data_IF_084856056725
#
_entry.id   IF_084856056725
#
_cell.length_a   1.000
_cell.length_b   1.000
_cell.length_c   1.000
_cell.angle_alpha   90.00
_cell.angle_beta   90.00
_cell.angle_gamma   90.00
#
_symmetry.space_group_name_H-M   'P 1'
#
loop_
_entity.id
_entity.type
_entity.pdbx_description
1 polymer ?
#
# COMPACT_ATOMS: atom_id res chain seq x y z
N UNK A 1 7.33 7.70 80.28
CA UNK A 1 5.98 7.55 79.64
C UNK A 1 5.31 8.60 79.43
N UNK A 2 5.30 10.17 79.44
CA UNK A 2 4.55 11.09 79.19
C UNK A 2 4.69 11.60 77.51
N UNK A 3 5.52 10.98 76.85
CA UNK A 3 5.84 11.52 75.13
C UNK A 3 5.01 10.63 74.77
N UNK A 4 4.26 9.92 74.98
CA UNK A 4 3.46 9.10 74.26
C UNK A 4 2.14 8.97 74.19
N UNK A 5 1.53 10.29 74.78
CA UNK A 5 -0.10 10.34 75.37
C UNK A 5 -0.10 11.71 74.55
N UNK A 6 0.72 12.94 74.10
CA UNK A 6 0.38 14.11 73.15
C UNK A 6 0.13 13.98 71.77
N UNK A 7 0.96 12.62 71.32
CA UNK A 7 0.75 12.44 69.64
C UNK A 7 -0.61 11.85 69.36
N UNK A 8 -1.49 11.23 69.78
CA UNK A 8 -2.48 10.49 70.01
C UNK A 8 -3.64 11.54 69.86
N UNK A 9 -3.89 12.98 70.08
CA UNK A 9 -4.81 13.63 70.16
C UNK A 9 -4.53 14.83 69.46
N UNK A 10 -3.63 14.90 68.43
CA UNK A 10 -3.67 15.88 67.20
C UNK A 10 -3.72 15.01 66.16
N UNK A 11 -3.52 13.84 66.27
CA UNK A 11 -4.19 12.88 64.88
C UNK A 11 -5.62 12.68 64.89
N UNK A 12 -6.73 13.10 65.38
CA UNK A 12 -7.80 13.10 65.82
C UNK A 12 -8.71 14.33 65.13
N UNK A 13 -7.44 15.29 65.69
CA UNK A 13 -8.61 16.59 65.15
C UNK A 13 -8.12 16.84 63.60
N UNK A 14 -6.82 16.38 63.00
CA UNK A 14 -6.75 16.68 61.66
C UNK A 14 -7.01 15.40 60.92
N UNK A 15 -7.44 14.16 61.16
CA UNK A 15 -8.63 13.72 60.52
C UNK A 15 -10.20 13.83 60.10
N UNK A 16 -10.46 14.51 60.96
CA UNK A 16 -11.91 15.56 61.35
C UNK A 16 -11.99 16.68 60.21
N UNK A 17 -10.85 17.07 60.28
CA UNK A 17 -10.76 18.58 59.27
C UNK A 17 -11.06 18.19 58.02
N UNK A 18 -10.02 17.15 57.48
CA UNK A 18 -9.83 16.40 56.30
C UNK A 18 -11.01 15.59 55.47
N UNK A 19 -12.22 14.99 56.58
CA UNK A 19 -12.92 14.47 56.44
C UNK A 19 -13.97 15.30 55.77
N UNK A 20 -14.42 16.08 56.96
CA UNK A 20 -15.48 17.25 56.68
C UNK A 20 -15.08 18.32 55.19
N UNK A 21 -14.44 18.86 55.60
CA UNK A 21 -13.75 19.31 53.72
C UNK A 21 -13.70 18.58 52.44
N UNK A 22 -13.44 17.02 52.45
CA UNK A 22 -13.56 16.04 51.05
C UNK A 22 -15.26 16.20 50.78
N UNK A 23 -16.00 16.26 51.52
CA UNK A 23 -17.76 16.06 51.37
C UNK A 23 -17.81 17.33 51.13
N UNK A 24 -17.96 18.65 51.93
CA UNK A 24 -18.15 19.84 51.26
C UNK A 24 -17.65 20.46 49.94
N UNK A 25 -16.47 19.40 49.20
CA UNK A 25 -15.92 20.10 47.84
C UNK A 25 -16.67 19.05 47.05
N UNK A 26 -17.21 17.77 47.54
CA UNK A 26 -18.23 16.87 46.51
C UNK A 26 -19.65 17.37 45.88
N UNK A 27 -19.88 18.50 46.60
CA UNK A 27 -21.81 18.95 46.58
C UNK A 27 -21.77 20.22 45.67
N UNK A 28 -20.46 21.05 45.46
CA UNK A 28 -20.12 22.14 44.80
C UNK A 28 -19.16 21.56 43.27
N UNK A 29 -20.01 20.99 42.47
CA UNK A 29 -18.91 21.33 41.04
C UNK A 29 -19.80 20.61 39.75
N UNK A 30 -20.78 19.60 40.28
CA UNK A 30 -21.48 18.96 39.05
C UNK A 30 -22.35 19.95 38.60
N UNK A 31 -21.68 21.09 38.10
CA UNK A 31 -22.54 21.87 37.11
C UNK A 31 -22.50 20.80 35.82
N UNK A 32 -24.66 20.23 35.82
CA UNK A 32 -24.50 19.77 34.39
C UNK A 32 -23.97 20.25 33.62
N UNK A 33 -23.26 19.42 32.81
CA UNK A 33 -22.14 19.62 31.36
C UNK A 33 -24.11 20.51 31.10
N UNK A 34 -23.75 21.56 30.66
CA UNK A 34 -25.07 22.21 29.71
C UNK A 34 -24.79 22.14 28.28
N UNK A 35 -25.16 21.01 27.85
CA UNK A 35 -25.24 20.87 26.06
C UNK A 35 -25.30 22.75 25.80
N UNK A 36 -24.18 23.55 25.31
CA UNK A 36 -24.16 24.56 25.64
C UNK A 36 -25.41 24.72 24.41
N UNK A 37 -26.33 25.38 24.63
CA UNK A 37 -27.73 25.77 23.99
C UNK A 37 -27.29 26.50 22.91
N UNK A 38 -27.81 25.40 21.43
CA UNK A 38 -27.14 26.17 20.34
C UNK A 38 -27.60 27.96 19.36
N UNK A 39 -27.96 28.02 20.98
CA UNK A 39 -28.42 30.02 20.50
C UNK A 39 -27.23 30.40 19.86
N UNK A 40 -27.66 31.33 18.91
CA UNK A 40 -26.61 32.02 18.47
C UNK A 40 -26.04 33.22 19.19
N UNK A 41 -24.82 33.75 19.05
CA UNK A 41 -24.52 35.30 19.58
C UNK A 41 -25.41 36.32 18.93
N UNK A 42 -25.56 37.51 19.85
CA UNK A 42 -26.25 38.69 19.53
C UNK A 42 -25.65 39.07 18.10
N UNK A 43 -24.41 39.15 18.02
CA UNK A 43 -23.73 39.47 17.10
C UNK A 43 -24.01 38.89 15.40
N UNK A 44 -23.71 37.12 15.82
CA UNK A 44 -24.22 36.33 14.64
C UNK A 44 -25.58 36.66 14.34
N UNK A 45 -26.85 36.60 14.77
CA UNK A 45 -27.76 36.89 15.09
C UNK A 45 -27.89 38.46 13.81
N UNK A 46 -27.52 40.02 14.27
CA UNK A 46 -27.51 40.47 13.28
C UNK A 46 -27.02 40.35 11.88
N UNK A 47 -25.44 39.58 11.84
CA UNK A 47 -25.30 38.97 10.18
C UNK A 47 -25.95 38.37 9.60
N UNK A 48 -27.01 37.33 11.00
CA UNK A 48 -28.13 36.57 9.53
C UNK A 48 -29.17 37.15 9.49
N UNK A 49 -29.50 38.21 9.86
CA UNK A 49 -30.73 39.27 9.53
C UNK A 49 -31.01 39.89 8.10
N UNK A 50 -29.61 39.85 7.37
CA UNK A 50 -29.36 40.01 5.89
C UNK A 50 -28.80 38.10 5.31
N UNK A 51 -27.71 37.87 6.05
CA UNK A 51 -27.53 36.60 5.36
C UNK A 51 -28.06 35.35 5.96
N UNK A 52 -29.34 35.33 6.71
CA UNK A 52 -29.84 34.50 6.72
C UNK A 52 -31.28 33.91 6.05
N UNK A 53 -31.56 35.43 4.45
CA UNK A 53 -32.10 35.34 3.87
C UNK A 53 -32.15 34.55 2.60
N UNK A 54 -33.13 33.67 1.96
CA UNK A 54 -33.39 32.91 1.03
C UNK A 54 -32.75 33.52 -0.37
N UNK A 55 -32.55 32.99 -1.12
CA UNK A 55 -31.44 33.33 -1.95
C UNK A 55 -30.81 34.81 -2.13
N UNK A 56 -30.12 35.05 -1.07
CA UNK A 56 -29.56 35.84 -1.15
C UNK A 56 -27.93 35.29 -1.71
N UNK A 57 -27.99 36.40 -2.49
CA UNK A 57 -26.97 35.86 -3.58
C UNK A 57 -26.14 37.06 -4.09
N UNK A 58 -25.30 37.29 -5.02
CA UNK A 58 -24.61 38.08 -5.73
C UNK A 58 -23.84 37.64 -6.85
N UNK A 59 -24.00 38.25 -7.87
CA UNK A 59 -23.39 38.00 -9.51
C UNK A 59 -21.61 38.27 -9.07
N UNK A 60 -21.21 37.19 -9.52
CA UNK A 60 -19.48 37.49 -9.51
C UNK A 60 -18.62 37.62 -11.38
N UNK A 61 -17.74 38.16 -11.42
CA UNK A 61 -16.73 38.63 -11.96
C UNK A 61 -16.87 37.74 -13.66
N UNK A 62 -16.80 36.15 -13.81
CA UNK A 62 -17.36 35.12 -14.44
C UNK A 62 -19.22 35.04 -14.99
N UNK A 63 -19.74 35.90 -14.48
CA UNK A 63 -21.32 35.66 -14.21
C UNK A 63 -22.04 34.33 -13.90
N UNK A 64 -20.96 33.88 -13.11
CA UNK A 64 -21.74 32.71 -11.89
C UNK A 64 -22.09 33.73 -10.69
N UNK A 65 -22.91 32.94 -10.06
CA UNK A 65 -23.64 33.91 -8.72
C UNK A 65 -22.83 33.07 -7.68
N UNK A 66 -22.52 33.90 -6.60
CA UNK A 66 -22.51 33.76 -5.33
C UNK A 66 -23.18 33.74 -4.39
N UNK A 67 -23.89 32.56 -3.76
CA UNK A 67 -24.78 32.07 -2.95
C UNK A 67 -24.32 33.39 -1.28
N UNK A 68 -24.99 34.24 -0.65
CA UNK A 68 -24.60 34.41 0.38
C UNK A 68 -25.45 33.98 1.52
N UNK A 69 -26.42 33.03 1.39
CA UNK A 69 -27.29 32.57 2.32
C UNK A 69 -26.52 31.94 3.50
N UNK A 70 -26.77 31.82 4.41
CA UNK A 70 -26.49 30.81 5.71
C UNK A 70 -27.67 30.23 6.29
N UNK A 71 -28.13 28.92 6.11
CA UNK A 71 -29.57 28.73 7.09
C UNK A 71 -28.71 29.32 8.91
N UNK A 72 -29.50 29.92 9.03
CA UNK A 72 -29.14 30.06 10.65
C UNK A 72 -29.12 29.03 11.86
N UNK A 73 -30.36 27.78 11.07
CA UNK A 73 -30.65 26.77 11.91
C UNK A 73 -29.23 25.72 11.85
N UNK A 74 -29.10 25.42 10.89
CA UNK A 74 -27.78 25.21 10.21
C UNK A 74 -26.11 25.43 10.88
N UNK A 75 -25.63 26.39 11.20
CA UNK A 75 -25.13 27.32 11.45
C UNK A 75 -25.21 26.97 13.11
N UNK A 76 -25.98 27.19 13.68
CA UNK A 76 -26.16 27.01 15.19
C UNK A 76 -26.19 25.50 15.86
N UNK A 77 -25.77 24.66 14.72
CA UNK A 77 -25.59 23.29 14.93
C UNK A 77 -24.43 22.91 14.70
N UNK A 78 -23.88 23.73 14.55
CA UNK A 78 -22.22 23.85 13.42
C UNK A 78 -21.42 23.57 14.41
N UNK A 79 -20.09 22.84 14.22
CA UNK A 79 -19.05 22.59 15.33
C UNK A 79 -18.19 24.25 15.53
N UNK A 80 -18.64 25.39 14.70
CA UNK A 80 -17.77 26.75 14.33
C UNK A 80 -18.82 27.55 14.81
N UNK A 81 -20.30 27.14 15.70
CA UNK A 81 -20.95 28.15 16.08
C UNK A 81 -20.18 29.05 17.59
N UNK A 82 -19.50 28.41 18.24
CA UNK A 82 -18.57 29.45 19.46
C UNK A 82 -17.86 30.01 18.54
N UNK A 83 -17.91 30.10 17.70
CA UNK A 83 -16.48 30.85 16.95
C UNK A 83 -17.33 32.01 16.67
N UNK A 84 -18.03 32.41 16.12
CA UNK A 84 -19.40 32.90 15.39
C UNK A 84 -18.72 33.66 13.75
N UNK A 85 -19.65 34.64 13.59
CA UNK A 85 -19.08 35.04 12.03
C UNK A 85 -18.03 35.60 11.97
N UNK A 86 -17.36 36.58 13.10
CA UNK A 86 -16.59 37.78 13.43
C UNK A 86 -14.97 36.41 13.13
N UNK A 87 -15.35 34.91 13.99
CA UNK A 87 -14.13 34.89 13.90
C UNK A 87 -13.35 34.12 12.53
N UNK A 88 -14.04 34.18 11.76
CA UNK A 88 -13.42 33.77 10.48
C UNK A 88 -13.65 34.65 9.29
N UNK A 89 -14.42 35.91 9.58
CA UNK A 89 -14.80 37.01 8.64
C UNK A 89 -14.08 37.97 9.70
N UNK A 90 -13.04 37.95 10.18
CA UNK A 90 -12.70 38.95 11.36
C UNK A 90 -11.84 40.60 10.33
N UNK A 91 -11.82 40.29 8.68
CA UNK A 91 -11.50 41.62 7.99
C UNK A 91 -12.96 42.07 7.85
N UNK A 92 -14.09 41.67 8.46
CA UNK A 92 -14.87 42.97 8.13
C UNK A 92 -15.68 43.54 9.27
N UNK A 93 -15.08 45.15 8.69
CA UNK A 93 -15.37 45.98 9.31
C UNK A 93 -17.32 46.25 9.38
N UNK A 94 -18.22 45.99 10.13
CA UNK A 94 -19.54 46.27 10.57
C UNK A 94 -20.20 47.48 10.09
N UNK A 95 -19.51 48.57 10.46
CA UNK A 95 -19.27 50.16 10.00
C UNK A 95 -19.65 50.25 8.81
N UNK A 96 -18.89 49.52 7.69
CA UNK A 96 -18.58 49.79 6.34
C UNK A 96 -18.99 48.60 5.32
N UNK A 97 -19.71 46.99 6.17
CA UNK A 97 -20.19 46.32 5.43
C UNK A 97 -21.57 46.60 5.19
N UNK A 98 -22.16 46.33 4.17
CA UNK A 98 -21.69 45.68 2.61
C UNK A 98 -20.33 46.67 1.93
N UNK A 99 -19.23 46.73 1.89
CA UNK A 99 -18.59 47.12 0.73
C UNK A 99 -18.42 47.15 -0.59
N UNK A 100 -18.12 47.30 -1.48
CA UNK A 100 -17.95 47.38 -3.04
C UNK A 100 -17.04 46.87 -3.15
N UNK A 101 -16.17 45.30 -3.27
CA UNK A 101 -15.01 45.25 -3.41
C UNK A 101 -14.67 45.86 -5.07
N UNK A 102 -13.07 46.08 -4.71
CA UNK A 102 -13.11 46.82 -6.14
C UNK A 102 -12.00 45.72 -6.76
N UNK A 103 -11.82 44.81 -6.26
CA UNK A 103 -11.41 43.44 -7.57
C UNK A 103 -12.51 42.67 -7.62
N UNK A 104 -12.76 42.00 -8.91
CA UNK A 104 -13.19 41.46 -9.89
C UNK A 104 -12.77 40.16 -9.46
N UNK A 105 -13.31 39.42 -9.16
CA UNK A 105 -12.96 37.96 -8.85
C UNK A 105 -14.23 36.70 -9.33
N UNK A 106 -13.92 35.61 -9.54
CA UNK A 106 -14.63 34.61 -9.87
C UNK A 106 -14.93 34.16 -9.05
N UNK A 107 -15.87 33.47 -8.85
CA UNK A 107 -16.53 32.28 -7.57
C UNK A 107 -15.51 31.16 -7.04
N UNK A 108 -14.56 30.99 -8.00
CA UNK A 108 -13.38 30.00 -7.79
C UNK A 108 -12.24 30.67 -6.71
N UNK A 109 -11.84 31.69 -7.89
CA UNK A 109 -10.97 32.72 -6.73
C UNK A 109 -11.12 33.33 -5.19
N UNK A 110 -12.21 33.72 -5.21
CA UNK A 110 -12.76 33.47 -3.81
C UNK A 110 -12.86 32.61 -2.75
N UNK A 111 -13.18 31.62 -3.07
CA UNK A 111 -13.34 30.27 -2.48
C UNK A 111 -11.50 30.00 -2.17
N UNK A 112 -11.03 29.95 -2.87
CA UNK A 112 -9.09 29.83 -2.98
C UNK A 112 -8.64 30.95 -1.91
N UNK A 113 -9.25 31.80 -2.03
CA UNK A 113 -8.49 33.05 -0.76
C UNK A 113 -10.05 32.53 0.31
N UNK A 114 -10.48 32.48 0.55
CA UNK A 114 -11.09 32.27 1.12
C UNK A 114 -10.86 31.04 2.83
N UNK A 115 -10.09 30.14 2.00
CA UNK A 115 -9.73 28.66 2.58
C UNK A 115 -8.78 28.72 3.53
N UNK A 116 -7.90 30.25 3.34
CA UNK A 116 -6.59 30.12 3.75
C UNK A 116 -7.08 30.51 5.70
N UNK A 117 -8.17 31.14 5.70
CA UNK A 117 -8.57 31.00 7.27
C UNK A 117 -9.17 29.86 8.08
N UNK A 118 -8.78 28.60 7.31
CA UNK A 118 -9.09 27.48 7.83
C UNK A 118 -7.59 27.20 8.62
N UNK A 119 -6.51 27.62 8.06
CA UNK A 119 -5.02 27.23 8.55
C UNK A 119 -5.26 27.94 9.96
N UNK A 120 -5.59 29.16 10.28
CA UNK A 120 -5.41 29.50 11.18
C UNK A 120 -5.69 28.93 12.33
N UNK A 121 -6.95 28.06 12.51
CA UNK A 121 -7.20 27.23 13.56
C UNK A 121 -7.22 25.69 13.47
N UNK A 122 -6.49 24.87 12.23
CA UNK A 122 -6.49 23.42 11.38
C UNK A 122 -5.17 23.71 10.70
N UNK A 123 -4.22 24.25 11.44
CA UNK A 123 -2.87 24.10 10.48
C UNK A 123 -2.61 22.89 10.66
N UNK A 124 -2.41 22.29 10.78
CA UNK A 124 -2.23 20.56 11.45
C UNK A 124 -2.65 19.57 9.59
N UNK A 125 -4.13 20.09 9.91
CA UNK A 125 -5.10 19.35 8.63
C UNK A 125 -4.86 20.26 7.83
N UNK A 126 -4.37 20.93 7.54
CA UNK A 126 -4.10 22.56 6.28
C UNK A 126 -2.75 21.53 5.62
N UNK A 127 -1.90 21.66 6.66
CA UNK A 127 -0.65 20.59 6.04
C UNK A 127 -0.58 19.58 5.87
N UNK A 128 -1.48 18.42 6.07
CA UNK A 128 -1.44 17.79 5.40
C UNK A 128 -2.04 17.62 3.82
N UNK A 129 -3.60 18.47 4.10
CA UNK A 129 -4.01 19.30 3.01
C UNK A 129 -2.94 19.40 1.60
N UNK A 130 -2.54 20.32 2.07
CA UNK A 130 -1.35 20.98 0.92
C UNK A 130 -0.07 20.02 0.90
N UNK A 131 0.07 18.42 1.33
CA UNK A 131 0.67 17.42 0.56
C UNK A 131 -0.41 16.40 -0.09
N UNK A 132 -1.46 16.99 -0.15
CA UNK A 132 -2.21 15.68 -1.00
C UNK A 132 -2.02 15.69 -2.22
N UNK A 133 -2.95 14.95 -2.95
CA UNK A 133 -3.32 14.69 -4.56
C UNK A 133 -4.25 15.84 -4.99
N UNK A 134 -5.05 16.34 -4.01
CA UNK A 134 -5.85 17.23 -4.03
C UNK A 134 -5.39 18.44 -4.41
N UNK A 135 -4.43 18.98 -3.21
CA UNK A 135 -3.67 20.11 -3.59
C UNK A 135 -2.80 20.17 -4.24
N UNK A 136 -2.33 19.65 -4.65
CA UNK A 136 -1.37 19.30 -5.96
C UNK A 136 -2.29 19.51 -7.18
N UNK A 137 -3.43 19.11 -7.53
CA UNK A 137 -4.03 19.10 -8.74
C UNK A 137 -4.44 20.56 -9.01
N UNK A 138 -4.69 21.20 -7.64
CA UNK A 138 -5.20 22.83 -7.22
C UNK A 138 -4.54 23.41 -7.51
N UNK A 139 -2.96 23.61 -7.11
CA UNK A 139 -1.52 24.34 -7.61
C UNK A 139 -1.25 24.05 -9.30
N UNK A 140 -1.90 23.02 -9.56
CA UNK A 140 -1.58 22.57 -10.99
C UNK A 140 -3.00 23.07 -12.27
N UNK A 141 -3.35 23.97 -11.38
CA UNK A 141 -4.82 24.80 -12.28
C UNK A 141 -6.08 23.97 -12.34
N UNK A 142 -6.33 22.87 -11.65
CA UNK A 142 -7.03 21.95 -12.15
C UNK A 142 -8.43 22.81 -11.18
N UNK A 143 -9.65 23.31 -11.76
CA UNK A 143 -10.41 24.08 -10.90
C UNK A 143 -11.53 22.76 -10.43
N UNK A 144 -11.02 21.75 -11.10
CA UNK A 144 -12.23 20.53 -10.17
C UNK A 144 -11.52 19.72 -8.67
N UNK A 145 -10.25 20.36 -8.60
CA UNK A 145 -9.58 20.06 -7.47
C UNK A 145 -10.47 20.49 -5.89
N UNK A 146 -10.50 20.12 -4.70
CA UNK A 146 -11.40 20.36 -4.01
C UNK A 146 -10.92 20.86 -2.69
N UNK A 147 -11.62 22.13 -2.23
CA UNK A 147 -10.72 22.40 -1.43
C UNK A 147 -11.38 21.91 0.22
N UNK A 148 -10.59 22.67 1.22
CA UNK A 148 -11.94 22.21 2.39
C UNK A 148 -13.10 22.67 2.67
N UNK A 149 -13.96 23.76 1.78
CA UNK A 149 -15.00 23.75 1.96
C UNK A 149 -16.13 22.92 0.91
N UNK A 150 -15.37 22.49 0.20
CA UNK A 150 -15.97 21.28 -1.06
C UNK A 150 -16.26 20.03 -0.25
N UNK A 151 -15.39 19.95 0.77
CA UNK A 151 -15.61 18.66 1.24
C UNK A 151 -16.26 19.13 2.95
N UNK A 152 -16.40 19.76 3.46
CA UNK A 152 -17.19 20.14 4.64
C UNK A 152 -17.38 21.86 4.50
N UNK A 153 -19.11 22.13 4.60
CA UNK A 153 -19.49 22.95 4.67
C UNK A 153 -19.21 23.91 5.89
N UNK A 154 -18.43 25.30 5.63
CA UNK A 154 -17.68 26.37 6.70
C UNK A 154 -19.22 26.87 7.27
N UNK A 155 -20.19 26.66 7.19
CA UNK A 155 -21.15 27.02 7.89
C UNK A 155 -22.29 26.19 8.78
N UNK A 156 -22.01 25.14 8.58
CA UNK A 156 -22.59 23.96 8.44
C UNK A 156 -21.50 22.15 9.28
N UNK A 157 -20.79 22.82 9.23
CA UNK A 157 -19.87 21.75 9.72
C UNK A 157 -20.36 21.11 10.95
N UNK A 158 -20.52 19.48 10.60
CA UNK A 158 -20.61 18.66 12.35
C UNK A 158 -19.73 17.91 12.73
N UNK A 159 -19.89 17.33 13.74
CA UNK A 159 -18.70 16.41 14.10
C UNK A 159 -18.65 15.41 13.39
N UNK A 160 -17.51 14.84 13.24
CA UNK A 160 -17.05 13.68 12.56
C UNK A 160 -17.68 12.67 13.69
N UNK A 161 -18.46 11.93 13.46
CA UNK A 161 -18.98 10.49 14.04
C UNK A 161 -18.58 9.30 13.14
N UNK A 162 -18.22 8.54 13.68
CA UNK A 162 -17.61 6.88 13.67
C UNK A 162 -19.07 5.90 12.72
N UNK A 163 -20.33 7.11 13.08
CA UNK A 163 -21.96 6.81 12.96
C UNK A 163 -22.53 7.11 11.42
N UNK A 164 -21.03 8.13 10.95
CA UNK A 164 -22.01 9.01 9.71
C UNK A 164 -22.15 8.24 8.77
N UNK A 165 -23.34 8.16 8.08
CA UNK A 165 -24.39 7.44 6.84
C UNK A 165 -23.25 7.31 5.99
N UNK A 166 -23.28 6.14 4.99
CA UNK A 166 -22.51 6.44 3.82
C UNK A 166 -23.07 7.19 2.79
N UNK A 167 -24.41 7.68 2.93
CA UNK A 167 -25.28 8.96 2.40
C UNK A 167 -24.07 10.59 2.43
N UNK A 168 -23.53 10.71 3.35
CA UNK A 168 -22.97 11.73 4.12
C UNK A 168 -21.73 11.51 3.64
N UNK A 169 -21.13 10.87 2.74
CA UNK A 169 -19.52 11.23 2.16
C UNK A 169 -19.78 11.84 1.03
N UNK A 170 -18.74 13.14 1.34
CA UNK A 170 -18.46 14.29 0.49
C UNK A 170 -17.39 13.56 -0.93
N UNK A 171 -16.63 12.70 -0.55
CA UNK A 171 -16.30 12.10 -1.77
C UNK A 171 -16.98 11.55 -2.73
N UNK A 172 -18.32 11.27 -2.72
CA UNK A 172 -18.98 10.65 -4.01
C UNK A 172 -19.85 11.66 -4.44
N UNK A 173 -19.44 13.14 -4.23
CA UNK A 173 -19.99 14.08 -5.04
C UNK A 173 -18.91 14.43 -6.69
N UNK A 174 -17.51 13.77 -6.53
CA UNK A 174 -16.84 14.09 -7.35
C UNK A 174 -16.27 12.74 -7.74
N UNK A 175 -16.15 11.06 -7.22
CA UNK A 175 -16.23 9.87 -7.30
C UNK A 175 -17.44 8.66 -7.23
N UNK A 176 -18.62 9.39 -8.13
CA UNK A 176 -19.57 8.79 -7.66
C UNK A 176 -19.93 7.48 -8.21
N UNK A 177 -18.48 7.19 -9.61
CA UNK A 177 -18.80 5.82 -10.24
C UNK A 177 -17.90 4.74 -9.14
N UNK A 178 -16.93 5.29 -8.42
CA UNK A 178 -16.09 4.31 -7.68
C UNK A 178 -17.50 4.17 -6.15
N UNK A 179 -18.23 5.30 -5.63
CA UNK A 179 -18.83 5.07 -5.05
C UNK A 179 -20.14 4.28 -4.62
N UNK A 180 -20.74 4.11 -6.22
CA UNK A 180 -21.49 3.11 -6.43
C UNK A 180 -20.99 1.81 -6.57
N UNK A 181 -19.69 1.75 -6.81
CA UNK A 181 -19.37 -0.09 -6.60
C UNK A 181 -18.79 -0.35 -4.99
N UNK A 182 -18.79 0.35 -4.64
CA UNK A 182 -18.48 0.40 -3.01
C UNK A 182 -19.62 0.30 -2.43
N UNK A 183 -20.48 0.60 -2.66
CA UNK A 183 -22.00 0.76 -2.48
C UNK A 183 -22.58 -0.81 -2.21
N UNK A 184 -21.97 -1.09 -3.77
CA UNK A 184 -22.74 -2.71 -3.79
C UNK A 184 -21.40 -3.70 -3.12
N UNK A 185 -20.40 -3.33 -3.03
CA UNK A 185 -19.23 -4.18 -1.93
C UNK A 185 -19.65 -4.80 -0.25
N UNK A 186 -18.42 -5.71 0.24
CA UNK A 186 -19.77 -6.43 1.39
C UNK A 186 -19.27 -5.17 2.31
N UNK A 187 -18.11 -4.61 2.24
CA UNK A 187 -18.74 -2.82 3.46
C UNK A 187 -19.58 -2.18 2.98
N UNK A 188 -19.78 -1.61 2.05
CA UNK A 188 -20.99 -0.93 1.40
C UNK A 188 -21.83 -1.71 2.11
N UNK A 189 -22.60 -2.73 1.97
CA UNK A 189 -23.71 -3.31 2.39
C UNK A 189 -23.98 -3.46 4.01
N UNK A 190 -22.46 -4.05 4.40
CA UNK A 190 -22.51 -3.66 6.21
C UNK A 190 -23.02 -3.01 6.62
N UNK A 191 -22.78 -1.32 6.12
CA UNK A 191 -22.64 -0.06 6.24
C UNK A 191 -24.31 0.40 6.13
N UNK A 192 -24.62 0.08 4.88
CA UNK A 192 -26.33 0.20 4.73
C UNK A 192 -27.34 -0.67 5.86
N UNK A 193 -27.20 -1.38 6.45
CA UNK A 193 -27.80 -2.34 7.60
C UNK A 193 -28.10 -1.53 8.80
N UNK A 194 -29.33 -1.35 9.03
CA UNK A 194 -29.86 -1.15 10.32
C UNK A 194 -28.65 -1.47 11.43
N UNK A 195 -28.15 -0.62 12.27
CA UNK A 195 -27.32 -1.53 13.28
C UNK A 195 -25.86 -2.47 12.66
N UNK A 196 -25.61 -1.76 11.44
CA UNK A 196 -24.68 -2.62 10.86
C UNK A 196 -23.37 -2.22 11.77
N UNK A 197 -22.53 -3.37 11.82
CA UNK A 197 -20.97 -3.18 12.13
C UNK A 197 -20.10 -1.77 11.66
N UNK A 198 -19.13 -1.10 12.44
CA UNK A 198 -18.67 -0.19 12.13
C UNK A 198 -17.69 -0.88 10.56
N UNK A 199 -18.58 -1.04 9.10
CA UNK A 199 -17.44 -0.62 8.36
C UNK A 199 -16.83 0.03 7.65
N UNK A 200 -15.42 0.09 6.93
CA UNK A 200 -14.42 1.37 6.40
C UNK A 200 -15.59 2.35 5.67
N UNK A 201 -15.27 3.46 5.84
CA UNK A 201 -15.56 4.61 4.56
C UNK A 201 -14.56 4.93 3.93
N UNK A 202 -14.30 5.69 2.91
CA UNK A 202 -13.55 6.57 2.32
C UNK A 202 -12.03 6.70 2.79
N UNK A 203 -12.33 7.39 3.62
CA UNK A 203 -11.05 8.11 4.39
C UNK A 203 -10.49 6.90 5.23
N UNK A 204 -11.23 6.33 5.61
CA UNK A 204 -11.09 5.03 6.75
C UNK A 204 -9.24 4.41 5.69
N UNK A 205 -9.75 4.02 4.72
CA UNK A 205 -8.72 3.39 3.51
C UNK A 205 -7.78 4.36 3.08
N UNK A 206 -8.59 5.84 2.64
CA UNK A 206 -7.57 6.45 1.71
C UNK A 206 -7.21 7.68 2.39
N UNK A 207 -7.40 7.69 3.75
CA UNK A 207 -7.10 9.05 4.80
C UNK A 207 -7.43 10.58 3.96
N UNK A 208 -8.59 11.20 4.66
CA UNK A 208 -9.45 12.30 3.84
C UNK A 208 -8.61 13.64 3.51
N UNK A 209 -7.81 14.05 4.77
CA UNK A 209 -6.59 15.28 4.42
C UNK A 209 -5.70 14.91 3.87
N UNK A 210 -4.69 13.93 4.04
CA UNK A 210 -3.58 13.44 3.35
C UNK A 210 -3.56 12.37 2.53
N UNK A 211 -4.99 12.72 1.65
CA UNK A 211 -4.94 11.89 0.23
C UNK A 211 -4.13 11.14 -0.34
N UNK A 212 -3.16 10.34 -0.86
CA UNK A 212 -2.29 10.38 -2.37
C UNK A 212 -3.24 9.28 -3.50
N UNK A 213 -3.13 9.50 -4.37
CA UNK A 213 -2.98 9.08 -5.49
C UNK A 213 -3.40 7.45 -5.63
N UNK A 214 -4.79 7.53 -4.86
CA UNK A 214 -5.51 6.03 -4.68
C UNK A 214 -5.01 4.24 -5.44
N UNK A 215 -4.79 4.71 -7.10
CA UNK A 215 -3.57 3.64 -6.78
C UNK A 215 -2.02 2.89 -6.79
N UNK A 216 -1.31 3.93 -5.85
CA UNK A 216 -0.44 3.71 -5.22
C UNK A 216 -0.58 2.19 -4.06
N UNK A 217 -0.83 1.61 -4.55
CA UNK A 217 -1.63 0.01 -3.76
C UNK A 217 -0.95 -0.25 -2.83
N UNK A 218 0.42 0.42 -2.57
CA UNK A 218 1.37 -0.72 -1.41
C UNK A 218 1.20 0.10 -0.04
N UNK A 219 0.38 1.66 0.04
CA UNK A 219 -0.12 1.93 0.84
C UNK A 219 -1.13 1.75 1.69
N UNK A 220 -2.27 0.77 0.58
CA UNK A 220 -3.52 0.58 0.91
C UNK A 220 -3.54 -1.18 1.75
N UNK A 221 -2.46 -1.97 1.37
CA UNK A 221 -2.31 -3.09 2.33
C UNK A 221 -2.35 -3.00 3.52
N UNK A 222 -1.67 -1.85 3.87
CA UNK A 222 -1.43 -1.47 5.94
C UNK A 222 -2.95 -1.03 5.86
N UNK A 223 -3.72 -0.40 5.42
CA UNK A 223 -5.09 0.20 5.56
C UNK A 223 -6.18 -0.80 5.47
N UNK A 224 -5.67 -2.23 5.25
CA UNK A 224 -6.62 -3.21 5.24
C UNK A 224 -6.49 -4.07 6.56
N UNK A 225 -4.83 -3.99 6.99
CA UNK A 225 -4.52 -4.55 8.54
C UNK A 225 -5.16 -4.14 9.35
N UNK A 226 -5.24 -2.85 9.24
CA UNK A 226 -5.85 -1.70 10.58
C UNK A 226 -7.03 -2.52 11.39
N UNK A 227 -7.80 -3.35 10.39
CA UNK A 227 -9.09 -3.93 10.62
C UNK A 227 -8.93 -5.28 10.08
N UNK A 228 -8.10 -5.96 9.89
CA UNK A 228 -8.26 -7.25 9.26
C UNK A 228 -6.54 -7.70 9.61
N UNK A 229 -6.03 -7.65 11.10
CA UNK A 229 -4.77 -7.51 12.06
C UNK A 229 -4.40 -9.15 11.74
N UNK A 230 -5.42 -9.85 11.76
CA UNK A 230 -5.25 -11.27 12.29
C UNK A 230 -5.68 -12.11 10.70
N UNK A 231 -5.28 -11.31 9.68
CA UNK A 231 -5.49 -11.93 8.30
C UNK A 231 -4.47 -12.50 7.86
N UNK A 232 -3.41 -12.50 8.29
CA UNK A 232 -1.62 -13.04 7.59
C UNK A 232 -2.00 -14.73 8.23
N UNK A 233 -2.04 -14.90 9.92
CA UNK A 233 -2.07 -15.82 10.74
C UNK A 233 -3.47 -16.72 10.11
N UNK A 234 -4.52 -15.89 9.42
CA UNK A 234 -5.35 -16.99 9.26
C UNK A 234 -5.19 -17.32 7.58
N UNK A 235 -4.46 -16.76 6.69
CA UNK A 235 -4.15 -17.32 5.65
C UNK A 235 -3.28 -17.95 5.51
N UNK A 236 -2.19 -18.18 6.50
CA UNK A 236 -1.12 -19.33 6.78
C UNK A 236 -1.57 -20.57 6.76
N UNK A 237 -3.02 -20.92 7.32
CA UNK A 237 -3.34 -22.42 7.74
C UNK A 237 -3.90 -23.11 6.14
N UNK A 238 -4.32 -21.95 4.77
CA UNK A 238 -4.67 -22.79 3.65
C UNK A 238 -3.59 -22.08 2.59
N UNK A 239 -2.81 -21.06 2.71
CA UNK A 239 -2.48 -20.25 1.72
C UNK A 239 -0.60 -20.25 1.88
N UNK A 240 -0.18 -21.34 0.87
CA UNK A 240 1.55 -21.71 1.05
C UNK A 240 2.05 -20.25 0.52
N UNK A 241 3.34 -19.76 1.61
CA UNK A 241 3.86 -18.75 1.57
C UNK A 241 3.02 -17.47 1.54
N UNK A 242 2.36 -17.95 2.70
CA UNK A 242 1.19 -16.48 2.59
C UNK A 242 2.15 -15.23 2.81
N UNK A 243 3.12 -14.79 3.46
CA UNK A 243 3.93 -13.63 3.51
C UNK A 243 4.58 -13.57 1.91
N UNK A 244 4.87 -13.70 1.11
CA UNK A 244 5.13 -13.71 0.05
C UNK A 244 3.94 -13.51 -1.08
N UNK A 245 2.63 -13.71 -1.20
CA UNK A 245 1.52 -13.67 -1.23
C UNK A 245 1.03 -11.91 -0.80
N UNK A 246 1.43 -12.10 0.19
CA UNK A 246 0.75 -10.69 0.79
C UNK A 246 1.53 -9.11 0.31
N UNK A 247 2.85 -9.85 -0.28
CA UNK A 247 3.86 -9.24 -0.82
C UNK A 247 3.72 -8.32 -2.30
N UNK A 248 3.12 -9.78 -3.09
CA UNK A 248 3.36 -9.94 -4.15
C UNK A 248 2.00 -10.03 -5.15
N UNK A 249 0.58 -10.35 -4.11
CA UNK A 249 -0.73 -10.02 -4.55
C UNK A 249 -1.19 -9.06 -3.47
N UNK A 250 -2.06 -8.18 -4.40
CA UNK A 250 -3.20 -7.19 -3.87
C UNK A 250 -4.38 -7.41 -3.17
N UNK A 251 -4.71 -7.38 -2.32
CA UNK A 251 -6.14 -7.70 -1.21
C UNK A 251 -6.97 -8.25 -2.44
N UNK A 252 -7.86 -7.03 -3.43
CA UNK A 252 -8.55 -6.84 -4.27
C UNK A 252 -8.28 -8.38 -5.45
N UNK A 253 -7.08 -8.11 -5.38
CA UNK A 253 -7.11 -9.42 -6.98
C UNK A 253 -7.34 -10.60 -6.25
N UNK A 254 -7.87 -11.08 -5.28
CA UNK A 254 -8.08 -12.01 -4.36
C UNK A 254 -9.70 -11.61 -4.19
N UNK A 255 -9.70 -10.52 -3.39
CA UNK A 255 -11.10 -10.57 -2.73
C UNK A 255 -12.06 -9.67 -3.64
N UNK A 256 -11.65 -9.63 -4.67
CA UNK A 256 -12.75 -8.84 -6.39
C UNK A 256 -12.59 -10.40 -7.03
N UNK A 257 -13.68 -11.83 -6.99
CA UNK A 257 -13.63 -12.51 -7.80
C UNK A 257 -13.67 -12.46 -8.82
N UNK A 258 -14.65 -11.38 -9.82
CA UNK A 258 -14.85 -10.96 -11.01
C UNK A 258 -14.14 -9.77 -11.53
N UNK A 259 -13.20 -9.28 -11.18
CA UNK A 259 -12.28 -8.50 -11.57
C UNK A 259 -11.14 -8.95 -12.27
N UNK A 260 -10.91 -8.23 -13.50
CA UNK A 260 -10.03 -8.27 -14.27
C UNK A 260 -8.38 -8.02 -13.63
N UNK A 261 -7.46 -8.65 -13.64
CA UNK A 261 -6.28 -8.99 -13.08
C UNK A 261 -5.05 -8.91 -14.30
N UNK A 262 -4.41 -8.11 -13.23
CA UNK A 262 -2.90 -7.75 -14.47
C UNK A 262 -1.74 -7.79 -13.45
N UNK A 263 -0.62 -8.16 -14.49
CA UNK A 263 0.69 -7.83 -13.79
C UNK A 263 1.25 -6.45 -14.10
N UNK A 264 1.27 -6.00 -12.78
CA UNK A 264 1.84 -4.95 -12.62
C UNK A 264 3.51 -4.96 -12.44
N UNK A 265 4.66 -4.23 -13.63
CA UNK A 265 5.76 -4.08 -13.32
C UNK A 265 6.50 -3.09 -12.89
N UNK A 266 6.18 -2.89 -11.62
CA UNK A 266 7.04 -1.45 -10.58
C UNK A 266 8.48 -1.19 -10.94
N UNK A 267 8.72 -0.03 -11.10
CA UNK A 267 10.05 0.27 -11.21
C UNK A 267 10.33 0.67 -9.82
N UNK A 268 11.75 0.58 -9.53
CA UNK A 268 11.96 1.02 -7.69
C UNK A 268 13.45 0.82 -7.86
N UNK A 269 13.98 1.88 -6.96
CA UNK A 269 15.37 1.76 -6.71
C UNK A 269 15.65 0.78 -5.62
N UNK A 270 16.61 0.46 -6.37
CA UNK A 270 17.24 -0.65 -4.97
C UNK A 270 18.22 -0.66 -3.90
N UNK A 271 18.34 0.68 -3.72
CA UNK A 271 18.88 1.31 -2.64
C UNK A 271 18.06 2.25 -1.59
N UNK A 272 17.06 2.88 -2.31
CA UNK A 272 15.91 3.38 -1.33
C UNK A 272 14.89 2.79 -1.05
N UNK A 273 14.73 1.48 -1.87
CA UNK A 273 13.58 0.74 -2.08
C UNK A 273 12.33 1.28 -2.12
N UNK A 274 12.38 2.53 -2.55
CA UNK A 274 11.14 3.22 -3.41
C UNK A 274 10.47 2.89 -4.69
N UNK A 275 9.64 3.28 -5.17
CA UNK A 275 9.16 3.37 -6.60
C UNK A 275 9.70 4.74 -7.10
N UNK A 276 9.99 4.03 -8.21
CA UNK A 276 10.98 5.38 -9.18
C UNK A 276 9.74 6.53 -9.65
N UNK A 277 10.04 7.42 -9.02
CA UNK A 277 9.03 8.45 -9.58
C UNK A 277 9.86 9.50 -10.97
N UNK A 278 9.36 9.94 -11.28
CA UNK A 278 9.45 11.58 -12.71
C UNK A 278 9.52 12.27 -12.02
N UNK A 279 10.24 12.92 -12.24
CA UNK A 279 10.66 14.62 -12.24
C UNK A 279 9.91 15.36 -12.79
N UNK A 280 9.49 16.61 -12.32
CA UNK A 280 8.41 17.58 -12.98
C UNK A 280 9.00 18.61 -14.50
N UNK A 281 7.93 18.42 -15.27
CA UNK A 281 8.82 18.82 -16.47
C UNK A 281 9.50 17.98 -17.67
N UNK A 282 9.37 16.55 -17.17
CA UNK A 282 10.18 15.92 -18.44
C UNK A 282 9.09 14.37 -18.21
N UNK A 283 8.03 14.18 -19.13
CA UNK A 283 8.23 12.95 -19.26
C UNK A 283 8.61 11.87 -19.95
N UNK A 284 9.91 11.21 -19.39
CA UNK A 284 10.66 10.33 -20.32
C UNK A 284 10.11 9.09 -20.28
N UNK A 285 9.58 8.43 -19.38
CA UNK A 285 9.32 7.32 -19.35
C UNK A 285 8.40 6.64 -19.91
N UNK A 286 7.08 7.08 -20.47
CA UNK A 286 5.85 7.10 -21.38
C UNK A 286 7.04 7.26 -22.72
N UNK A 287 7.69 8.25 -23.19
CA UNK A 287 8.26 8.75 -24.27
C UNK A 287 9.23 7.50 -24.86
N UNK A 288 10.05 6.90 -23.84
CA UNK A 288 11.11 6.03 -23.86
C UNK A 288 10.79 4.82 -24.02
N UNK A 289 9.73 3.98 -23.25
CA UNK A 289 8.89 3.19 -23.49
C UNK A 289 8.17 2.96 -24.97
N UNK A 290 7.42 4.10 -25.24
CA UNK A 290 7.32 4.19 -26.92
C UNK A 290 8.00 4.11 -27.75
N UNK A 291 9.49 4.89 -27.93
CA UNK A 291 10.67 4.39 -28.55
C UNK A 291 11.05 2.78 -28.37
N UNK A 292 10.90 2.33 -27.04
CA UNK A 292 11.50 1.01 -26.88
C UNK A 292 10.57 -0.18 -27.80
N UNK A 293 9.23 0.20 -27.75
CA UNK A 293 7.88 -0.74 -28.62
C UNK A 293 7.76 -0.10 -30.19
N UNK A 294 8.74 -0.36 -30.65
CA UNK A 294 8.72 -0.40 -31.89
C UNK A 294 8.00 -0.82 -32.53
N UNK A 295 7.09 -2.11 -31.93
CA UNK A 295 6.03 -2.42 -33.19
C UNK A 295 4.71 -1.93 -32.75
N UNK A 296 4.53 -1.39 -31.62
CA UNK A 296 3.12 -0.74 -30.62
C UNK A 296 2.36 -2.24 -30.39
N UNK A 297 3.10 -2.95 -29.62
CA UNK A 297 2.53 -4.21 -28.98
C UNK A 297 2.59 -4.41 -27.85
N UNK A 298 3.24 -3.17 -26.97
CA UNK A 298 3.93 -3.22 -25.86
C UNK A 298 4.89 -4.01 -26.04
N UNK A 299 5.88 -3.58 -24.86
CA UNK A 299 7.47 -3.91 -24.40
C UNK A 299 7.39 -5.64 -24.64
N UNK A 300 8.51 -6.12 -25.43
CA UNK A 300 8.88 -7.46 -25.53
C UNK A 300 9.95 -7.39 -24.75
N UNK A 301 10.70 -8.34 -24.07
CA UNK A 301 11.91 -8.84 -23.02
C UNK A 301 12.96 -7.68 -23.72
N UNK A 302 13.32 -7.99 -24.82
CA UNK A 302 14.53 -7.06 -25.24
C UNK A 302 14.21 -5.39 -24.80
N UNK A 303 12.77 -4.79 -25.45
CA UNK A 303 12.70 -3.56 -25.68
C UNK A 303 12.88 -3.05 -23.98
N UNK A 304 11.97 -4.13 -23.23
CA UNK A 304 12.57 -3.79 -21.41
C UNK A 304 13.91 -3.69 -20.93
N UNK A 305 14.05 -4.99 -21.40
CA UNK A 305 15.78 -4.51 -21.30
C UNK A 305 16.82 -3.23 -21.81
N UNK A 306 16.52 -2.91 -23.01
CA UNK A 306 16.60 -1.98 -23.33
C UNK A 306 16.62 -0.46 -22.50
N UNK A 307 15.02 -0.70 -22.06
CA UNK A 307 14.36 0.90 -21.21
C UNK A 307 15.14 0.90 -19.96
N UNK A 308 15.61 -0.51 -19.39
CA UNK A 308 15.95 -0.67 -17.87
C UNK A 308 17.48 -0.39 -17.96
N UNK A 309 18.05 -0.67 -18.88
CA UNK A 309 19.48 -0.14 -19.12
C UNK A 309 19.52 1.58 -19.30
N UNK A 310 18.29 2.31 -20.38
CA UNK A 310 18.64 3.54 -20.34
C UNK A 310 18.31 4.32 -18.77
N UNK A 311 17.71 3.54 -17.95
CA UNK A 311 17.33 3.94 -16.45
C UNK A 311 18.76 3.64 -15.39
N UNK A 312 19.40 2.93 -16.17
CA UNK A 312 20.86 1.72 -15.18
C UNK A 312 22.18 2.72 -15.61
N UNK A 313 22.32 3.63 -16.30
CA UNK A 313 23.18 4.16 -16.78
C UNK A 313 24.63 4.09 -16.15
N UNK A 314 26.27 4.27 -16.50
CA UNK A 314 27.26 3.65 -15.77
C UNK A 314 27.82 4.44 -14.42
N UNK A 315 27.99 4.12 -13.57
CA UNK A 315 27.84 5.43 -12.50
C UNK A 315 27.06 5.91 -12.02
N UNK A 316 25.70 5.37 -11.69
CA UNK A 316 24.13 5.28 -10.36
C UNK A 316 24.78 4.98 -9.84
N UNK A 317 24.37 5.43 -8.59
CA UNK A 317 24.90 4.82 -7.02
C UNK A 317 23.76 3.61 -6.43
N UNK A 318 22.71 3.83 -7.27
CA UNK A 318 21.49 2.97 -7.15
C UNK A 318 21.00 1.88 -8.58
N UNK A 319 20.98 0.88 -8.58
CA UNK A 319 19.99 0.09 -9.87
C UNK A 319 18.29 -0.08 -9.65
N UNK A 320 17.86 0.61 -11.20
CA UNK A 320 16.92 0.33 -10.95
C UNK A 320 16.07 -1.19 -11.05
N UNK A 321 15.29 -1.74 -10.27
CA UNK A 321 14.93 -3.11 -10.26
C UNK A 321 13.48 -3.15 -10.83
N UNK A 322 13.27 -3.89 -11.31
CA UNK A 322 11.64 -4.55 -11.44
C UNK A 322 11.31 -5.34 -10.19
N UNK A 323 9.88 -5.03 -9.69
CA UNK A 323 8.90 -5.52 -8.15
C UNK A 323 7.58 -5.51 -8.77
N UNK A 324 7.55 -7.16 -9.65
CA UNK A 324 6.05 -7.52 -9.87
C UNK A 324 5.07 -7.73 -8.76
N UNK A 325 3.71 -7.31 -8.94
CA UNK A 325 2.50 -7.47 -8.62
C UNK A 325 1.41 -7.64 -8.62
N UNK A 326 0.91 -8.09 -8.52
CA UNK A 326 -0.35 -8.83 -8.93
C UNK A 326 -1.63 -8.02 -8.74
N UNK A 327 -2.49 -6.93 -9.92
CA UNK A 327 -3.43 -5.96 -9.29
C UNK A 327 -4.79 -6.32 -9.77
N UNK A 328 -5.54 -5.33 -9.33
CA UNK A 328 -6.59 -5.45 -10.42
C UNK A 328 -6.17 -4.33 -11.35
N UNK A 329 -7.54 -4.76 -12.43
CA UNK A 329 -6.76 -3.47 -13.23
C UNK A 329 -7.67 -1.68 -13.21
N UNK A 330 -7.95 -1.85 -12.38
CA UNK A 330 -8.77 -0.39 -12.21
C UNK A 330 -9.36 -0.34 -11.06
N UNK A 331 -9.57 1.22 -10.70
CA UNK A 331 -9.64 1.38 -9.20
C UNK A 331 -11.70 0.94 -8.53
N UNK A 332 -12.68 1.29 -9.70
CA UNK A 332 -13.75 0.55 -9.33
C UNK A 332 -13.62 -0.87 -9.64
N UNK A 333 -12.55 -1.68 -10.30
CA UNK A 333 -12.63 -3.52 -9.73
C UNK A 333 -12.25 -3.93 -8.50
N UNK A 334 -11.31 -2.64 -7.92
CA UNK A 334 -10.44 -2.84 -6.23
C UNK A 334 -11.61 -2.60 -5.25
N UNK A 335 -12.98 -2.04 -5.76
CA UNK A 335 -13.98 -1.54 -4.60
C UNK A 335 -14.96 -2.39 -4.87
N UNK A 336 -14.72 -3.77 -5.50
CA UNK A 336 -15.66 -5.28 -5.93
C UNK A 336 -15.58 -6.04 -5.08
N UNK A 337 -15.08 -5.58 -3.70
CA UNK A 337 -14.51 -6.63 -2.29
C UNK A 337 -15.90 -7.39 -2.17
N UNK A 338 -15.47 -8.92 -2.26
CA UNK A 338 -16.91 -9.63 -1.56
C UNK A 338 -16.56 -10.16 -0.52
N UNK A 339 -17.46 -10.97 0.35
CA UNK A 339 -17.52 -11.82 1.40
C UNK A 339 -16.66 -12.71 1.00
N UNK A 340 -15.73 -13.11 2.50
CA UNK A 340 -14.38 -14.06 2.77
C UNK A 340 -14.80 -15.52 1.91
N UNK A 341 -16.13 -15.65 1.96
CA UNK A 341 -17.03 -17.13 1.32
C UNK A 341 -16.67 -17.32 -0.50
N UNK A 342 -17.10 -16.08 -0.94
CA UNK A 342 -16.64 -15.96 -2.16
C UNK A 342 -15.18 -14.97 -2.82
N UNK A 343 -13.88 -15.04 -1.99
CA UNK A 343 -12.79 -14.99 -2.12
C UNK A 343 -11.98 -16.07 -3.00
N UNK A 344 -11.25 -15.63 -3.92
CA UNK A 344 -10.49 -17.29 -4.83
C UNK A 344 -9.51 -17.16 -3.56
N UNK A 345 -9.89 -18.96 -3.61
CA UNK A 345 -8.92 -19.55 -2.71
C UNK A 345 -8.37 -20.62 -3.08
N UNK A 346 -8.65 -21.10 -4.56
CA UNK A 346 -8.28 -22.19 -5.60
C UNK A 346 -6.52 -21.80 -6.45
N UNK A 347 -5.83 -22.40 -5.87
CA UNK A 347 -4.66 -22.30 -6.23
C UNK A 347 -4.47 -22.32 -8.23
N UNK A 348 -4.98 -23.12 -8.87
CA UNK A 348 -5.20 -23.11 -10.22
C UNK A 348 -5.59 -22.04 -10.70
N UNK A 349 -6.87 -20.94 -9.88
CA UNK A 349 -6.76 -19.63 -10.72
C UNK A 349 -5.70 -18.50 -10.89
N UNK A 350 -4.42 -18.69 -10.24
CA UNK A 350 -3.72 -17.84 -10.55
C UNK A 350 -2.18 -18.97 -10.95
N UNK A 351 -1.54 -20.34 -11.10
CA UNK A 351 -0.94 -21.05 -11.17
C UNK A 351 -1.30 -21.72 -12.12
N UNK A 352 -1.86 -22.11 -12.35
CA UNK A 352 -2.56 -22.47 -14.10
C UNK A 352 -1.72 -22.42 -14.99
N UNK A 353 -1.36 -23.10 -16.10
CA UNK A 353 -0.90 -22.77 -17.52
C UNK A 353 -2.09 -21.89 -17.83
N UNK A 354 -1.66 -20.45 -18.69
CA UNK A 354 -2.34 -19.90 -19.29
C UNK A 354 -3.31 -18.82 -18.09
N UNK A 355 -3.24 -18.76 -17.24
CA UNK A 355 -4.39 -18.32 -16.36
C UNK A 355 -4.77 -16.97 -16.89
N UNK A 356 -5.52 -16.48 -16.75
CA UNK A 356 -6.11 -15.10 -16.61
C UNK A 356 -5.64 -14.07 -16.21
N UNK A 357 -4.72 -14.08 -14.87
CA UNK A 357 -4.26 -13.15 -14.02
C UNK A 357 -2.71 -12.59 -14.52
N UNK A 358 -2.43 -13.89 -15.46
CA UNK A 358 -0.94 -13.31 -15.94
C UNK A 358 -0.78 -12.99 -17.64
N UNK A 359 -2.20 -12.78 -18.06
CA UNK A 359 -2.17 -12.42 -20.03
C UNK A 359 -2.17 -11.28 -19.80
N UNK A 360 -1.97 -9.81 -18.75
CA UNK A 360 -2.12 -8.81 -18.91
C UNK A 360 -0.98 -8.35 -18.12
N UNK A 361 -0.43 -7.64 -19.04
CA UNK A 361 1.14 -6.91 -17.84
C UNK A 361 1.22 -5.86 -18.13
N UNK A 362 2.15 -5.17 -17.20
CA UNK A 362 2.38 -3.54 -17.59
C UNK A 362 3.44 -2.98 -16.58
N UNK A 363 4.41 -2.25 -17.16
CA UNK A 363 5.34 -1.28 -16.14
C UNK A 363 4.46 0.03 -16.14
N UNK A 364 5.16 -0.14 -14.80
CA UNK A 364 4.90 1.47 -14.12
C UNK A 364 5.77 1.96 -13.28
N UNK A 365 6.20 3.14 -13.26
CA UNK A 365 6.35 4.51 -12.94
C UNK A 365 5.44 5.57 -11.83
N UNK A 366 6.00 6.01 -10.73
CA UNK A 366 5.29 7.20 -10.07
C UNK A 366 5.55 8.85 -11.43
N UNK A 367 4.23 8.94 -12.05
CA UNK A 367 4.44 10.43 -12.43
C UNK A 367 4.79 11.53 -10.96
N UNK A 368 5.02 13.10 -11.61
CA UNK A 368 5.11 13.89 -10.57
C UNK A 368 3.81 13.79 -9.76
N UNK A 369 2.95 13.62 -10.03
CA UNK A 369 2.00 14.01 -9.23
C UNK A 369 1.43 12.91 -8.21
N UNK A 370 2.16 11.93 -7.92
CA UNK A 370 2.09 10.59 -7.32
C UNK A 370 1.25 9.27 -8.03
N UNK A 371 0.51 9.87 -9.36
CA UNK A 371 -0.09 9.38 -9.88
C UNK A 371 0.73 7.99 -10.75
N UNK A 372 0.66 6.63 -11.12
CA UNK A 372 0.69 5.56 -11.68
C UNK A 372 1.02 5.97 -12.95
N UNK A 373 1.68 5.71 -13.82
CA UNK A 373 1.88 6.02 -15.57
C UNK A 373 2.07 4.06 -15.60
N UNK A 374 0.69 4.01 -16.62
CA UNK A 374 1.21 2.35 -16.87
C UNK A 374 1.57 2.45 -18.41
N UNK A 375 2.66 1.68 -18.66
CA UNK A 375 2.75 1.36 -20.28
C UNK A 375 2.52 -0.55 -20.64
N UNK A 376 2.20 -0.70 -22.11
CA UNK A 376 1.61 -2.10 -21.77
C UNK A 376 3.38 -3.28 -22.14
N UNK A 377 3.03 -4.42 -21.74
CA UNK A 377 4.22 -5.50 -21.95
C UNK A 377 3.73 -6.47 -22.55
N UNK A 378 4.06 -7.00 -23.07
CA UNK A 378 4.29 -8.84 -23.49
C UNK A 378 4.15 -9.43 -22.35
N UNK A 379 2.97 -10.54 -22.32
CA UNK A 379 3.21 -11.62 -21.41
C UNK A 379 4.36 -12.40 -21.13
N UNK A 380 5.11 -12.47 -21.88
CA UNK A 380 6.34 -13.47 -22.10
C UNK A 380 7.50 -12.88 -21.57
N UNK A 381 7.50 -11.81 -21.14
CA UNK A 381 8.47 -10.67 -20.51
C UNK A 381 8.30 -11.73 -18.98
N UNK A 382 7.09 -12.07 -18.36
CA UNK A 382 7.32 -13.03 -17.40
C UNK A 382 7.92 -14.21 -17.42
N UNK A 383 8.49 -14.39 -18.34
CA UNK A 383 9.34 -16.03 -18.30
C UNK A 383 10.45 -16.01 -19.06
N UNK A 384 10.95 -14.20 -19.77
CA UNK A 384 12.53 -13.97 -20.52
C UNK A 384 13.27 -14.62 -19.59
N UNK A 385 14.18 -14.94 -19.79
CA UNK A 385 15.81 -15.15 -19.02
C UNK A 385 16.22 -13.77 -18.83
N UNK A 386 16.22 -12.91 -19.90
CA UNK A 386 16.71 -11.66 -19.92
C UNK A 386 16.10 -10.64 -18.84
N UNK A 387 14.99 -10.97 -17.96
CA UNK A 387 13.57 -10.27 -17.64
C UNK A 387 14.19 -10.86 -15.94
N UNK A 388 14.80 -12.43 -15.90
CA UNK A 388 14.94 -12.94 -14.40
C UNK A 388 15.82 -12.25 -13.55
N UNK A 389 16.78 -11.59 -13.73
CA UNK A 389 17.90 -10.62 -13.00
C UNK A 389 16.59 -9.35 -12.05
N UNK A 390 15.90 -8.76 -13.38
CA UNK A 390 15.28 -7.82 -13.29
C UNK A 390 13.77 -7.82 -12.34
N UNK A 391 13.00 -9.54 -12.26
CA UNK A 391 11.64 -9.80 -11.76
C UNK A 391 11.79 -10.45 -10.56
N UNK A 392 13.21 -10.54 -9.96
CA UNK A 392 13.76 -11.56 -9.06
C UNK A 392 12.88 -11.53 -7.80
N UNK A 393 11.97 -10.62 -7.36
CA UNK A 393 11.08 -10.61 -6.27
C UNK A 393 9.66 -11.41 -6.49
N UNK A 394 9.45 -11.31 -7.56
CA UNK A 394 7.93 -12.02 -8.03
C UNK A 394 8.38 -13.92 -8.38
N UNK A 395 9.34 -14.27 -8.37
CA UNK A 395 9.83 -15.76 -8.50
C UNK A 395 9.41 -16.60 -7.58
N UNK A 396 8.14 -17.34 -7.67
CA UNK A 396 7.94 -18.13 -6.76
C UNK A 396 7.90 -19.77 -6.51
N UNK A 397 9.00 -20.63 -6.18
CA UNK A 397 9.05 -21.95 -6.23
C UNK A 397 7.68 -22.56 -6.71
N UNK A 398 7.87 -23.14 -7.40
CA UNK A 398 7.02 -24.29 -8.10
C UNK A 398 5.58 -23.52 -9.06
N UNK A 399 6.15 -22.30 -9.56
CA UNK A 399 5.27 -21.59 -10.56
C UNK A 399 5.72 -21.80 -11.81
N UNK A 400 6.67 -23.07 -11.87
CA UNK A 400 8.01 -22.10 -13.20
C UNK A 400 6.88 -22.42 -14.49
N UNK A 401 6.59 -21.06 -15.11
CA UNK A 401 6.93 -20.78 -16.72
C UNK A 401 7.78 -20.67 -17.11
N UNK A 402 9.35 -20.60 -16.65
CA UNK A 402 10.50 -20.88 -17.30
C UNK A 402 11.10 -21.96 -17.53
N UNK A 403 10.58 -22.46 -18.69
CA UNK A 403 11.53 -23.98 -18.35
C UNK A 403 12.60 -24.52 -19.04
N UNK A 404 13.75 -23.12 -18.91
CA UNK A 404 14.85 -23.30 -19.07
C UNK A 404 15.71 -23.87 -17.58
N UNK A 405 14.71 -23.15 -16.56
CA UNK A 405 15.19 -23.30 -15.31
C UNK A 405 14.67 -24.76 -14.99
N UNK A 406 13.38 -24.88 -15.46
CA UNK A 406 12.85 -26.87 -14.92
C UNK A 406 13.89 -27.56 -15.70
N UNK A 407 14.37 -27.21 -16.70
CA UNK A 407 15.38 -28.42 -17.68
C UNK A 407 16.54 -28.39 -16.91
N UNK A 408 16.95 -26.89 -16.48
CA UNK A 408 18.31 -27.25 -15.82
C UNK A 408 18.36 -27.54 -14.06
N UNK A 409 17.33 -27.16 -13.66
CA UNK A 409 17.33 -28.01 -12.23
C UNK A 409 16.76 -29.58 -12.41
N UNK A 410 16.69 -29.96 -13.22
CA UNK A 410 16.37 -31.38 -13.41
C UNK A 410 17.77 -31.92 -13.92
N UNK A 411 18.16 -31.37 -14.72
CA UNK A 411 19.80 -31.57 -15.62
C UNK A 411 20.35 -31.90 -14.11
N UNK A 412 20.46 -30.61 -13.04
CA UNK A 412 21.09 -30.71 -12.28
C UNK A 412 21.18 -31.76 -10.93
N UNK A 413 19.63 -32.34 -10.79
CA UNK A 413 19.18 -33.56 -9.98
C UNK A 413 19.93 -34.54 -10.49
N UNK A 414 19.69 -35.13 -11.82
CA UNK A 414 20.27 -36.10 -12.20
C UNK A 414 21.37 -36.14 -12.70
N UNK A 415 22.01 -34.84 -12.70
CA UNK A 415 23.87 -35.21 -12.71
C UNK A 415 24.05 -34.92 -10.95
N UNK A 416 23.57 -34.46 -9.98
CA UNK A 416 23.86 -34.79 -8.53
C UNK A 416 23.23 -36.20 -7.86
N UNK A 417 22.80 -37.44 -8.64
CA UNK A 417 22.45 -38.36 -8.07
C UNK A 417 23.12 -39.66 -9.55
N UNK A 418 23.26 -39.49 -10.74
CA UNK A 418 23.96 -39.92 -11.25
C UNK A 418 25.66 -39.93 -11.15
N UNK A 419 26.46 -38.77 -10.56
CA UNK A 419 27.70 -38.72 -10.37
C UNK A 419 28.09 -39.39 -9.53
N UNK A 420 27.53 -39.30 -8.54
CA UNK A 420 27.64 -40.51 -7.15
C UNK A 420 27.51 -41.90 -7.22
N UNK A 421 26.51 -42.26 -8.46
CA UNK A 421 26.32 -43.84 -8.75
C UNK A 421 27.00 -44.18 -9.90
N UNK A 422 27.28 -43.17 -10.61
CA UNK A 422 28.46 -43.76 -11.90
C UNK A 422 29.87 -43.87 -11.23
N UNK A 423 30.23 -42.66 -10.00
CA UNK A 423 31.55 -43.37 -9.18
C UNK A 423 31.35 -44.73 -8.36
N UNK A 424 30.81 -44.69 -8.16
CA UNK A 424 30.11 -45.90 -7.39
C UNK A 424 30.08 -47.25 -7.96
N UNK A 425 29.53 -47.07 -9.37
CA UNK A 425 29.65 -48.14 -10.18
C UNK A 425 30.96 -48.48 -10.65
N UNK A 426 31.80 -47.65 -11.25
CA UNK A 426 32.91 -47.51 -11.67
C UNK A 426 34.02 -48.02 -10.51
N UNK A 427 33.97 -47.62 -9.56
CA UNK A 427 34.78 -48.20 -8.21
C UNK A 427 34.69 -49.51 -7.82
N UNK A 428 32.96 -49.97 -8.18
CA UNK A 428 32.94 -51.65 -7.93
C UNK A 428 33.27 -52.20 -9.00
N UNK A 429 33.39 -51.86 -10.41
CA UNK A 429 34.00 -52.72 -11.88
C UNK A 429 35.52 -52.72 -11.72
N UNK A 430 35.85 -51.58 -11.01
CA UNK A 430 37.32 -51.27 -11.30
C UNK A 430 38.02 -52.72 -10.02
N UNK A 431 37.25 -52.58 -8.60
CA UNK A 431 37.56 -53.75 -7.89
C UNK A 431 37.42 -55.12 -8.30
N UNK A 432 36.40 -55.24 -9.50
CA UNK A 432 36.25 -56.81 -10.04
C UNK A 432 36.63 -57.36 -10.93
N UNK A 433 37.35 -56.00 -11.94
CA UNK A 433 38.57 -56.38 -12.51
C UNK A 433 39.96 -56.65 -12.06
N UNK A 434 40.54 -55.86 -10.57
CA UNK A 434 41.41 -56.14 -10.16
C UNK A 434 41.25 -57.43 -9.14
N UNK A 435 40.19 -57.82 -8.85
CA UNK A 435 40.64 -59.25 -8.31
C UNK A 435 40.67 -60.50 -9.29
N UNK A 436 39.95 -60.28 -10.48
CA UNK A 436 40.20 -60.77 -11.48
C UNK A 436 41.70 -61.18 -12.08
N UNK A 437 42.19 -60.04 -12.59
CA UNK A 437 43.39 -59.83 -12.89
C UNK A 437 44.46 -60.38 -11.88
N UNK A 438 44.50 -60.54 -10.45
CA UNK A 438 45.14 -61.29 -9.25
C UNK A 438 45.05 -62.39 -9.79
N UNK A 439 43.74 -63.01 -9.63
CA UNK A 439 43.12 -64.31 -9.40
C UNK A 439 43.92 -64.88 -10.87
N UNK A 440 43.89 -64.42 -11.82
CA UNK A 440 44.66 -64.55 -13.40
C UNK A 440 45.59 -64.90 -12.96
N UNK A 441 46.59 -63.30 -12.38
CA UNK A 441 48.34 -63.58 -12.14
C UNK A 441 48.84 -65.06 -10.71
N UNK A 442 47.72 -65.02 -10.07
CA UNK A 442 48.32 -66.08 -9.27
C UNK A 442 48.24 -67.16 -9.67
N UNK A 443 46.72 -67.69 -10.48
CA UNK A 443 46.91 -69.04 -11.26
C UNK A 443 48.24 -69.18 -12.29
N UNK A 444 48.77 -68.41 -12.82
CA UNK A 444 50.02 -68.52 -13.89
C UNK A 444 51.15 -68.41 -13.37
N UNK A 445 50.85 -67.95 -11.84
CA UNK A 445 52.28 -68.34 -10.96
C UNK A 445 51.87 -69.83 -10.25
N UNK A 446 50.71 -69.92 -10.09
CA UNK A 446 50.77 -71.21 -9.19
C UNK A 446 51.20 -72.17 -10.74
N UNK A 447 51.20 -72.09 -12.01
CA UNK A 447 51.73 -72.81 -12.72
C UNK A 447 52.91 -73.21 -12.80
N UNK A 448 53.66 -71.99 -13.06
CA UNK A 448 55.05 -71.88 -12.99
C UNK A 448 56.26 -72.58 -11.89
N UNK A 449 54.84 -72.67 -10.91
CA UNK A 449 55.51 -73.31 -9.16
C UNK A 449 55.53 -74.70 -9.64
N UNK A 450 54.83 -75.32 -10.79
CA UNK A 450 54.29 -76.44 -10.51
C UNK A 450 55.07 -77.69 -11.72
N UNK A 451 56.18 -77.10 -12.48
CA UNK A 451 57.09 -77.41 -13.58
C UNK A 451 58.18 -78.38 -12.57
N UNK A 452 58.41 -79.54 -12.53
CA UNK A 452 59.29 -80.32 -12.48
C UNK A 452 61.02 -80.13 -12.74
N UNK A 453 62.20 -79.42 -11.76
CA UNK A 453 63.20 -79.08 -12.58
C UNK A 453 64.09 -80.62 -12.53
N UNK A 454 64.48 -81.19 -13.36
CA UNK A 454 65.26 -81.90 -13.78
C UNK A 454 66.51 -80.98 -14.24
N UNK A 455 67.70 -81.95 -14.03
CA UNK A 455 68.96 -81.66 -14.16
C UNK A 455 69.47 -80.80 -12.86
N UNK A 456 70.62 -81.38 -12.15
CA UNK A 456 71.82 -82.37 -12.18
C UNK A 456 73.26 -81.97 -12.14
N UNK A 457 73.51 -82.27 -11.05
CA UNK A 457 74.52 -82.57 -10.21
C UNK A 457 75.96 -81.82 -10.66
N UNK A 458 76.75 -81.49 -9.50
CA UNK A 458 78.32 -81.38 -9.67
C UNK A 458 78.78 -79.84 -8.91
N UNK A 459 79.27 -79.98 -7.98
CA UNK A 459 80.95 -80.10 -7.41
C UNK A 459 81.23 -78.56 -7.04
N UNK A 460 82.31 -78.56 -6.12
CA UNK A 460 83.36 -78.05 -5.77
C UNK A 460 83.45 -76.52 -4.87
N UNK A 461 83.19 -76.79 -3.78
CA UNK A 461 84.71 -75.63 -3.23
C UNK A 461 84.44 -74.06 -3.27
N UNK A 462 84.54 -73.41 -2.86
CA UNK A 462 85.67 -72.04 -1.97
C UNK A 462 84.98 -71.40 -1.03
N UNK A 463 85.58 -71.40 -0.04
CA UNK A 463 85.82 -69.88 1.06
C UNK A 463 87.25 -69.51 0.08
N UNK A 464 87.71 -68.31 0.47
CA UNK A 464 87.50 -67.44 2.14
C UNK A 464 86.89 -66.07 2.05
N UNK A 465 87.34 -65.26 2.96
CA UNK A 465 87.23 -64.25 3.38
C UNK A 465 87.07 -62.68 2.48
N UNK A 466 86.59 -61.89 3.35
CA UNK A 466 87.20 -60.93 4.41
C UNK A 466 86.08 -59.86 4.67
#
# INVERSE_FOLDING_TARGET
MISACIKAANFTRHLQFIVAFSIAFCLAGIIPAHAATGALSPDDKNCLECHGQEKFEKPMADGETLSLHIPGKAFAASVHNPVGCAGCHADIDLKKHPQPSKKKVTVRENSIAMVQVCKDCHDDKFKLYEGSIHARLLRDGNDAAPLCSDCHSPHAVRPNTAAAPMTEVSCRQCHAGIYKVYAESVHGQARGKPGGKAAPLCPDCHKAHEVKAASSGDQIKDACLTCHSDSLAVHKSWLPNAERHFEAVSCPACHAPTAKRRVNLRLYDSVAQERVAERQGVPQFESRARSADTKGLGLDALALQSLLKEFNREGAESKTILRGRLEVTSGPEAHQLTEKTKALKECDTCHREGAAAFQTVTISIVSPDGRPVHYGAQKEVLSSATSVESIGGFYAIGATRIKLLDVLFVLALLAGVGVPIGHMTLKWLFRKYRQKLQAELQAEAAKSDSQPSTDGDANSSNSPKQ
#
